data_IF_334466637521
#
_entry.id   IF_334466637521
#
_cell.length_a   1.000
_cell.length_b   1.000
_cell.length_c   1.000
_cell.angle_alpha   90.00
_cell.angle_beta   90.00
_cell.angle_gamma   90.00
#
_symmetry.space_group_name_H-M   'P 1'
#
loop_
_entity.id
_entity.type
_entity.pdbx_description
1 polymer ?
#
# COMPACT_ATOMS: atom_id res chain seq x y z
N UNK A 1 -23.25 38.16 -17.80
CA UNK A 1 -23.70 38.85 -16.73
C UNK A 1 -22.34 39.83 -16.53
N UNK A 2 -22.50 40.87 -16.12
CA UNK A 2 -21.74 42.13 -16.17
C UNK A 2 -21.27 42.37 -14.64
N UNK A 3 -19.74 41.69 -14.25
CA UNK A 3 -18.93 42.68 -13.35
C UNK A 3 -19.22 42.58 -11.83
N UNK A 4 -17.86 42.22 -11.11
CA UNK A 4 -17.45 43.20 -10.04
C UNK A 4 -16.34 42.54 -9.36
N UNK A 5 -15.05 42.67 -10.06
CA UNK A 5 -14.51 42.57 -8.89
C UNK A 5 -14.32 43.73 -8.38
N UNK A 6 -13.94 43.86 -6.55
CA UNK A 6 -12.83 44.98 -6.36
C UNK A 6 -12.99 44.89 -4.84
N UNK A 7 -11.62 44.55 -3.95
CA UNK A 7 -11.19 45.72 -2.80
C UNK A 7 -11.75 45.39 -1.63
N UNK A 8 -11.40 44.77 -0.36
CA UNK A 8 -10.81 45.78 0.34
C UNK A 8 -9.99 44.88 1.44
N UNK A 9 -8.91 46.08 1.53
CA UNK A 9 -7.45 45.55 2.16
C UNK A 9 -7.82 45.96 3.89
N UNK A 10 -7.61 45.33 4.56
CA UNK A 10 -7.32 45.92 5.74
C UNK A 10 -6.05 44.96 6.72
N UNK A 11 -5.05 45.85 6.37
CA UNK A 11 -3.73 45.55 7.00
C UNK A 11 -3.92 46.05 8.67
N UNK A 12 -3.36 45.55 9.72
CA UNK A 12 -3.23 46.13 11.02
C UNK A 12 -2.13 44.85 11.40
N UNK A 13 -0.98 46.06 11.60
CA UNK A 13 0.17 45.85 12.28
C UNK A 13 0.72 45.81 13.47
N UNK A 14 0.48 45.14 14.90
CA UNK A 14 0.62 45.55 16.15
C UNK A 14 2.13 44.79 16.77
N UNK A 15 2.58 45.74 17.13
CA UNK A 15 4.21 45.14 17.41
C UNK A 15 4.78 44.65 18.71
N UNK A 16 5.62 43.39 18.95
CA UNK A 16 6.38 43.24 20.20
C UNK A 16 6.52 43.63 21.29
N UNK A 17 6.77 42.46 21.95
CA UNK A 17 7.72 42.33 23.26
C UNK A 17 8.88 41.32 23.55
N UNK A 18 9.98 41.58 23.66
CA UNK A 18 11.27 40.35 23.69
C UNK A 18 11.35 40.31 25.01
N UNK A 19 11.14 39.15 25.67
CA UNK A 19 11.78 38.68 26.31
C UNK A 19 12.15 36.95 26.48
N UNK A 20 13.45 35.89 26.59
CA UNK A 20 14.74 36.04 26.82
C UNK A 20 15.31 34.54 26.54
N UNK A 21 16.65 34.42 26.24
CA UNK A 21 17.30 33.12 25.80
C UNK A 21 17.39 31.82 27.01
N UNK A 22 17.20 30.67 26.52
CA UNK A 22 18.35 29.84 26.86
C UNK A 22 17.95 28.16 25.86
N UNK A 23 18.54 27.55 25.78
CA UNK A 23 19.37 26.44 25.52
C UNK A 23 18.15 25.52 24.48
N UNK A 24 18.52 24.24 23.33
CA UNK A 24 19.44 24.12 22.94
C UNK A 24 18.91 23.69 21.41
N UNK A 25 19.64 22.94 20.80
CA UNK A 25 19.89 22.81 19.42
C UNK A 25 19.19 21.35 19.40
N UNK A 26 17.70 21.09 19.66
CA UNK A 26 17.53 19.27 19.38
C UNK A 26 17.97 18.97 18.10
N UNK A 27 18.80 17.98 17.62
CA UNK A 27 19.47 17.84 16.72
C UNK A 27 18.47 17.32 15.68
N UNK A 28 18.54 16.97 13.92
CA UNK A 28 17.30 16.49 13.70
C UNK A 28 17.28 15.14 14.31
N UNK A 29 16.21 14.60 14.09
CA UNK A 29 15.70 13.61 14.61
C UNK A 29 15.72 12.80 13.27
N UNK A 30 17.04 11.91 12.56
CA UNK A 30 17.18 11.26 11.63
C UNK A 30 16.21 10.22 12.03
N UNK A 31 14.89 10.14 11.08
CA UNK A 31 14.03 8.91 11.29
C UNK A 31 14.67 8.08 9.91
N UNK A 32 15.97 7.34 10.23
CA UNK A 32 16.03 6.56 9.16
C UNK A 32 14.80 5.30 9.18
N UNK A 33 14.62 4.79 7.83
CA UNK A 33 13.29 4.51 7.68
C UNK A 33 12.88 3.28 8.45
N UNK A 34 11.51 2.44 8.13
CA UNK A 34 11.11 1.53 8.41
C UNK A 34 11.07 -0.13 7.84
N UNK A 35 12.17 -0.84 7.26
CA UNK A 35 12.01 -1.65 6.26
C UNK A 35 12.30 -3.08 7.67
N UNK A 36 13.26 -2.80 8.61
CA UNK A 36 13.14 -4.29 9.59
C UNK A 36 11.65 -4.40 10.06
N UNK A 37 10.80 -3.22 10.47
CA UNK A 37 9.49 -4.03 10.90
C UNK A 37 8.70 -4.37 10.19
N UNK A 38 8.76 -4.08 8.83
CA UNK A 38 7.81 -4.27 7.58
C UNK A 38 7.66 -6.13 7.58
N UNK A 39 8.92 -6.30 7.35
CA UNK A 39 9.54 -7.64 6.69
C UNK A 39 9.31 -8.68 8.46
N UNK A 40 9.54 -8.06 9.15
CA UNK A 40 9.66 -9.13 10.71
C UNK A 40 7.79 -9.28 10.79
N UNK A 41 6.75 -8.24 10.14
CA UNK A 41 5.98 -8.22 10.11
C UNK A 41 5.16 -9.60 9.19
N UNK A 42 5.20 -9.13 7.95
CA UNK A 42 5.52 -10.07 6.86
C UNK A 42 5.87 -11.60 7.00
N UNK A 43 6.90 -11.91 7.49
CA UNK A 43 7.78 -13.23 8.00
C UNK A 43 6.74 -13.83 9.00
N UNK A 44 6.36 -13.10 9.79
CA UNK A 44 5.07 -13.82 10.82
C UNK A 44 4.24 -13.96 10.32
N UNK A 45 3.26 -13.24 9.34
CA UNK A 45 2.31 -13.25 8.70
C UNK A 45 2.12 -14.90 7.62
N UNK A 46 3.28 -14.98 6.85
CA UNK A 46 3.65 -16.11 6.08
C UNK A 46 3.47 -17.22 6.94
N UNK A 47 4.37 -17.59 8.30
CA UNK A 47 4.47 -18.25 9.41
C UNK A 47 3.00 -18.43 9.55
N UNK A 48 2.27 -17.33 10.10
CA UNK A 48 0.34 -17.58 10.61
C UNK A 48 -0.17 -18.80 9.70
N UNK A 49 0.18 -18.42 8.08
CA UNK A 49 -0.80 -18.94 7.19
C UNK A 49 -0.26 -20.53 6.88
N UNK A 50 1.02 -20.69 7.16
CA UNK A 50 1.64 -21.90 6.93
C UNK A 50 1.19 -22.79 8.18
N UNK A 51 0.67 -22.34 9.26
CA UNK A 51 0.59 -22.93 10.62
C UNK A 51 -0.66 -23.36 10.62
N UNK A 52 -1.78 -22.48 9.40
CA UNK A 52 -3.42 -23.10 9.78
C UNK A 52 -3.81 -24.39 9.34
N UNK A 53 -4.50 -24.80 9.51
CA UNK A 53 -5.66 -26.08 8.42
C UNK A 53 -6.57 -25.33 7.73
N UNK A 54 -6.79 -26.04 6.41
CA UNK A 54 -8.35 -25.24 5.61
C UNK A 54 -9.30 -25.02 6.35
N UNK A 55 -9.60 -25.46 7.92
CA UNK A 55 -10.92 -24.67 8.79
C UNK A 55 -10.11 -23.34 9.43
N UNK A 56 -9.04 -23.44 9.35
CA UNK A 56 -8.86 -22.14 10.32
C UNK A 56 -8.67 -20.93 9.29
N UNK A 57 -7.55 -21.47 8.07
CA UNK A 57 -7.72 -20.71 7.06
C UNK A 57 -9.10 -20.17 6.51
N UNK A 58 -10.23 -20.95 6.36
CA UNK A 58 -11.75 -20.67 6.10
C UNK A 58 -12.31 -19.40 7.10
N UNK A 59 -12.11 -20.00 8.69
CA UNK A 59 -12.21 -19.00 9.24
C UNK A 59 -11.72 -17.31 9.39
N UNK A 60 -10.68 -17.58 9.39
CA UNK A 60 -9.41 -16.62 9.09
C UNK A 60 -10.11 -15.41 8.29
N UNK A 61 -10.50 -16.21 6.45
CA UNK A 61 -10.90 -15.35 5.49
C UNK A 61 -12.06 -14.81 5.68
N UNK A 62 -13.19 -14.92 6.57
CA UNK A 62 -14.35 -14.66 7.10
C UNK A 62 -14.18 -13.68 7.85
N UNK A 63 -12.94 -13.98 8.93
CA UNK A 63 -13.06 -12.74 9.89
C UNK A 63 -12.50 -11.28 8.86
N UNK A 64 -11.66 -11.47 7.93
CA UNK A 64 -10.64 -10.43 7.58
C UNK A 64 -11.79 -9.80 6.64
N UNK A 65 -12.36 -10.39 6.05
CA UNK A 65 -13.44 -9.90 4.96
C UNK A 65 -14.83 -8.80 6.11
N UNK A 66 -15.02 -9.70 7.08
CA UNK A 66 -15.96 -8.99 7.68
C UNK A 66 -15.46 -7.61 8.38
N UNK A 67 -13.72 -7.54 8.91
CA UNK A 67 -13.05 -6.68 9.17
C UNK A 67 -12.78 -5.55 8.37
N UNK A 68 -13.00 -5.66 6.80
CA UNK A 68 -12.68 -5.06 5.26
C UNK A 68 -11.21 -5.21 5.50
N UNK A 69 -10.08 -6.08 5.72
CA UNK A 69 -8.91 -6.15 5.87
C UNK A 69 -9.38 -7.22 4.46
N UNK A 70 -9.28 -6.73 3.20
CA UNK A 70 -9.49 -7.33 1.91
C UNK A 70 -7.72 -8.06 1.05
N UNK A 71 -7.00 -7.01 1.18
CA UNK A 71 -5.66 -7.36 0.39
C UNK A 71 -4.68 -6.65 1.87
N UNK A 72 -4.81 -5.92 2.63
CA UNK A 72 -4.01 -4.97 3.75
C UNK A 72 -4.33 -6.05 4.95
N UNK A 73 -3.40 -5.69 5.81
CA UNK A 73 -2.13 -5.67 5.92
C UNK A 73 -1.70 -7.08 5.22
N UNK A 74 -0.50 -7.45 4.72
CA UNK A 74 -0.03 -8.33 4.55
C UNK A 74 0.43 -9.75 5.14
N UNK A 75 -0.31 -10.93 4.74
CA UNK A 75 -0.36 -11.72 5.51
C UNK A 75 -1.60 -12.09 6.70
N UNK A 76 -2.11 -11.02 7.17
CA UNK A 76 -3.09 -11.12 7.47
C UNK A 76 -4.37 -10.68 6.46
N UNK A 77 -5.01 -11.25 5.15
CA UNK A 77 -6.14 -10.31 5.00
C UNK A 77 -7.03 -11.57 4.23
N UNK A 78 -7.93 -11.53 3.38
CA UNK A 78 -8.77 -12.38 2.78
C UNK A 78 -8.39 -12.88 1.76
N UNK A 79 -7.69 -12.40 0.96
CA UNK A 79 -7.34 -12.55 -0.78
C UNK A 79 -6.31 -13.33 -0.01
N UNK A 80 -5.25 -13.35 1.02
CA UNK A 80 -3.94 -14.27 0.96
C UNK A 80 -4.46 -15.57 1.55
N UNK A 81 -5.73 -15.61 2.40
CA UNK A 81 -6.21 -17.09 3.00
C UNK A 81 -7.03 -17.34 2.13
N UNK A 82 -7.44 -16.93 1.08
CA UNK A 82 -8.24 -17.82 0.13
C UNK A 82 -7.20 -18.35 -0.81
N UNK A 83 -5.76 -17.47 -1.24
CA UNK A 83 -5.09 -18.24 -1.97
C UNK A 83 -4.28 -19.29 -1.84
N UNK A 84 -4.40 -19.23 -0.25
CA UNK A 84 -3.90 -20.42 0.81
C UNK A 84 -4.90 -21.67 0.55
N UNK A 85 -5.99 -21.29 0.80
CA UNK A 85 -7.11 -22.27 0.50
C UNK A 85 -6.61 -22.82 -1.10
N UNK A 86 -6.96 -22.30 -2.03
CA UNK A 86 -6.98 -22.35 -3.20
C UNK A 86 -5.61 -23.35 -3.63
N UNK A 87 -4.36 -23.22 -3.01
CA UNK A 87 -3.45 -24.36 -3.08
C UNK A 87 -3.53 -25.54 -2.31
N UNK A 88 -4.58 -25.88 -1.58
CA UNK A 88 -4.81 -26.93 -0.44
C UNK A 88 -6.35 -27.79 -1.60
N UNK A 89 -6.86 -27.02 -2.44
CA UNK A 89 -7.83 -27.32 -3.36
C UNK A 89 -8.29 -26.40 -3.96
N UNK A 90 -7.64 -26.55 -5.54
CA UNK A 90 -8.09 -25.71 -6.36
C UNK A 90 -9.04 -25.82 -6.80
N UNK A 91 -9.98 -26.87 -6.71
CA UNK A 91 -11.61 -27.29 -7.54
C UNK A 91 -12.38 -27.08 -6.47
N UNK A 92 -12.19 -26.34 -5.41
CA UNK A 92 -13.15 -25.80 -4.41
C UNK A 92 -13.77 -24.17 -5.26
N UNK A 93 -14.99 -24.68 -5.73
CA UNK A 93 -15.72 -23.47 -6.31
C UNK A 93 -15.76 -22.50 -5.67
N UNK A 94 -15.99 -22.30 -3.99
CA UNK A 94 -16.84 -21.25 -3.54
C UNK A 94 -15.15 -20.34 -2.98
N UNK A 95 -14.13 -21.52 -2.96
CA UNK A 95 -13.03 -20.26 -2.81
C UNK A 95 -12.30 -19.47 -4.19
N UNK A 96 -12.90 -20.04 -5.66
CA UNK A 96 -12.94 -19.93 -6.53
C UNK A 96 -13.77 -18.75 -6.69
N UNK A 97 -14.80 -18.54 -6.35
CA UNK A 97 -15.94 -17.48 -6.16
C UNK A 97 -15.20 -16.34 -5.54
N UNK A 98 -14.96 -16.25 -4.60
CA UNK A 98 -14.80 -15.66 -3.68
C UNK A 98 -13.44 -14.80 -4.22
N UNK A 99 -12.49 -15.39 -5.09
CA UNK A 99 -11.93 -14.76 -5.76
C UNK A 99 -11.54 -14.15 -6.19
N UNK A 100 -12.79 -14.58 -7.02
CA UNK A 100 -13.56 -13.63 -8.58
C UNK A 100 -14.03 -12.13 -7.86
N UNK A 101 -14.91 -12.41 -6.73
CA UNK A 101 -15.54 -11.26 -5.88
C UNK A 101 -14.49 -10.08 -5.89
N UNK A 102 -13.54 -10.57 -5.19
CA UNK A 102 -12.47 -9.97 -4.65
C UNK A 102 -11.58 -9.06 -5.59
N UNK A 103 -11.41 -9.60 -6.88
CA UNK A 103 -10.46 -9.27 -7.67
C UNK A 103 -10.85 -7.53 -8.19
N UNK A 104 -12.15 -7.31 -7.94
CA UNK A 104 -12.33 -5.58 -8.88
C UNK A 104 -11.43 -4.97 -7.09
N UNK A 105 -10.96 -5.02 -6.34
CA UNK A 105 -10.66 -4.37 -4.96
C UNK A 105 -8.98 -4.30 -5.13
N UNK A 106 -8.85 -5.71 -5.23
CA UNK A 106 -7.06 -6.11 -5.77
C UNK A 106 -6.72 -4.73 -6.69
N UNK A 107 -7.88 -4.99 -7.85
CA UNK A 107 -7.62 -3.99 -8.96
C UNK A 107 -7.13 -2.39 -8.34
N UNK A 108 -8.18 -1.99 -8.15
CA UNK A 108 -8.56 -0.93 -7.43
C UNK A 108 -7.20 -0.30 -6.66
N UNK A 109 -6.55 -1.42 -5.29
CA UNK A 109 -5.91 -1.00 -4.66
C UNK A 109 -4.32 -1.30 -5.39
N UNK A 110 -3.87 -1.65 -6.18
CA UNK A 110 -2.51 -1.78 -7.19
C UNK A 110 -2.79 -1.02 -7.66
N UNK A 111 -3.71 -0.46 -8.28
CA UNK A 111 -3.56 1.31 -9.08
C UNK A 111 -3.53 2.36 -8.08
N UNK A 112 -4.31 2.41 -6.92
CA UNK A 112 -4.20 3.38 -5.94
C UNK A 112 -2.73 3.07 -5.69
N UNK A 113 -2.11 2.51 -4.98
CA UNK A 113 -0.57 2.29 -4.86
C UNK A 113 0.15 2.60 -6.01
N UNK A 114 -0.04 2.33 -7.52
CA UNK A 114 1.04 2.90 -8.19
C UNK A 114 0.89 4.17 -8.43
N UNK A 115 -0.61 5.40 -8.31
CA UNK A 115 -0.05 6.39 -8.36
C UNK A 115 0.12 7.53 -7.08
N UNK A 116 0.34 6.43 -5.93
CA UNK A 116 1.02 7.14 -4.90
C UNK A 116 2.14 6.75 -5.19
N UNK A 117 2.43 6.44 -6.16
CA UNK A 117 4.30 6.11 -6.03
C UNK A 117 4.87 4.78 -4.91
N UNK A 118 3.59 4.27 -4.58
CA UNK A 118 4.17 2.86 -3.72
C UNK A 118 4.61 1.88 -4.27
N UNK A 119 5.52 2.11 -5.03
CA UNK A 119 5.88 0.78 -6.21
C UNK A 119 6.09 -0.53 -5.37
N UNK A 120 6.47 -0.85 -4.09
CA UNK A 120 6.66 -2.09 -3.43
C UNK A 120 5.03 -2.65 -3.12
N UNK A 121 4.36 -1.87 -2.77
CA UNK A 121 3.08 -2.45 -2.72
C UNK A 121 2.48 -2.57 -3.75
N UNK A 122 2.21 -1.68 -5.21
CA UNK A 122 1.92 -1.92 -6.01
C UNK A 122 1.99 -3.28 -6.99
N UNK A 123 3.46 -3.82 -6.60
CA UNK A 123 3.94 -4.87 -6.91
C UNK A 123 3.82 -6.12 -6.11
N UNK A 124 3.65 -6.06 -4.85
CA UNK A 124 3.23 -7.35 -3.83
C UNK A 124 1.57 -7.35 -4.69
N UNK A 125 0.18 -6.22 -4.67
CA UNK A 125 -0.49 -6.29 -5.19
C UNK A 125 -1.03 -7.15 -5.87
N UNK A 126 -0.42 -6.63 -7.18
CA UNK A 126 -0.11 -7.33 -8.58
C UNK A 126 0.36 -8.89 -8.66
N UNK A 127 1.08 -9.02 -7.56
CA UNK A 127 1.24 -10.36 -7.32
C UNK A 127 0.26 -11.23 -7.19
N UNK A 128 -0.44 -10.87 -6.29
CA UNK A 128 -1.88 -11.15 -5.57
C UNK A 128 -2.90 -11.40 -6.65
N UNK A 129 -2.98 -10.27 -7.55
CA UNK A 129 -3.64 -10.14 -8.58
C UNK A 129 -3.32 -11.81 -9.89
N UNK A 130 -2.09 -11.17 -10.05
CA UNK A 130 -1.92 -12.44 -10.74
C UNK A 130 -1.63 -14.36 -10.40
N UNK A 131 -1.50 -14.42 -9.32
CA UNK A 131 -2.56 -15.65 -8.10
C UNK A 131 -3.51 -15.63 -8.32
N UNK A 132 -4.39 -14.82 -8.23
CA UNK A 132 -6.00 -14.98 -8.09
C UNK A 132 -6.39 -15.06 -9.44
N UNK A 133 -6.15 -14.39 -10.36
CA UNK A 133 -6.33 -14.91 -11.99
C UNK A 133 -5.25 -13.89 -12.65
N UNK A 134 -4.69 -15.51 -13.28
CA UNK A 134 -2.98 -15.05 -14.77
C UNK A 134 -3.87 -14.02 -15.95
N UNK A 135 -4.94 -14.22 -15.68
CA UNK A 135 -5.77 -13.82 -17.20
C UNK A 135 -6.16 -12.30 -17.14
N UNK A 136 -6.06 -11.65 -15.80
CA UNK A 136 -6.54 -10.94 -15.39
C UNK A 136 -6.34 -9.44 -16.77
N UNK A 137 -7.27 -8.75 -17.26
CA UNK A 137 -6.78 -7.75 -18.43
C UNK A 137 -6.09 -6.55 -17.77
N UNK A 138 -6.09 -6.55 -16.62
CA UNK A 138 -5.37 -5.48 -16.28
C UNK A 138 -3.83 -5.64 -15.79
N UNK A 139 -3.24 -6.71 -15.66
CA UNK A 139 -1.84 -7.13 -15.29
C UNK A 139 -0.98 -7.07 -16.52
N UNK A 140 -1.39 -6.89 -18.17
CA UNK A 140 -0.16 -6.32 -18.34
C UNK A 140 0.20 -5.25 -18.62
N UNK A 141 -0.71 -3.92 -18.67
CA UNK A 141 -0.63 -2.68 -18.34
C UNK A 141 0.01 -2.25 -17.32
N UNK A 142 -0.56 -2.90 -16.57
CA UNK A 142 0.30 -2.57 -14.99
C UNK A 142 1.28 -2.95 -14.10
N UNK A 143 1.83 -4.36 -14.81
CA UNK A 143 3.14 -4.58 -14.71
C UNK A 143 4.25 -3.63 -15.92
N UNK A 144 3.44 -3.38 -16.72
CA UNK A 144 4.51 -2.06 -17.60
C UNK A 144 4.70 -0.60 -16.69
N UNK A 145 3.19 -0.34 -16.61
CA UNK A 145 3.45 0.38 -15.54
C UNK A 145 4.42 1.08 -14.06
N UNK A 146 4.32 -0.04 -13.69
CA UNK A 146 4.90 -0.48 -12.32
C UNK A 146 7.20 -0.63 -13.09
N UNK A 147 7.15 -1.05 -14.04
CA UNK A 147 8.28 -1.07 -14.34
C UNK A 147 9.26 0.27 -14.52
N UNK A 148 8.45 0.97 -15.04
CA UNK A 148 8.56 2.87 -15.47
C UNK A 148 8.74 3.92 -14.59
N UNK A 149 7.79 3.46 -13.29
CA UNK A 149 7.44 4.26 -12.41
C UNK A 149 9.39 3.72 -11.31
N UNK A 150 9.72 2.13 -11.15
CA UNK A 150 10.82 2.24 -10.75
C UNK A 150 12.10 2.38 -11.35
N UNK A 151 11.79 2.52 -12.54
CA UNK A 151 13.11 2.90 -13.57
C UNK A 151 12.98 4.59 -13.21
N UNK A 152 12.41 5.21 -13.42
CA UNK A 152 12.15 6.97 -12.70
C UNK A 152 12.66 6.64 -11.72
N UNK A 153 11.99 6.02 -10.48
CA UNK A 153 12.76 6.12 -9.08
C UNK A 153 14.29 6.08 -9.07
N UNK A 154 14.58 5.21 -9.86
CA UNK A 154 16.09 4.75 -9.91
C UNK A 154 16.89 6.28 -10.67
N UNK A 155 16.72 6.37 -11.67
CA UNK A 155 16.93 7.50 -12.22
C UNK A 155 17.33 8.74 -11.71
N UNK A 156 15.94 9.27 -10.76
CA UNK A 156 15.73 9.78 -9.71
C UNK A 156 17.07 9.74 -8.78
N UNK A 157 17.24 8.32 -8.01
CA UNK A 157 18.43 8.14 -6.64
C UNK A 157 19.59 8.63 -7.23
N UNK A 158 20.09 7.84 -8.19
CA UNK A 158 21.38 8.13 -9.21
C UNK A 158 21.69 9.84 -9.16
N UNK A 159 20.78 10.30 -9.94
CA UNK A 159 21.19 11.89 -10.16
C UNK A 159 21.24 12.83 -8.75
N UNK A 160 20.24 12.20 -7.47
CA UNK A 160 20.62 13.07 -5.75
C UNK A 160 21.70 12.73 -5.46
N UNK A 161 22.37 11.31 -5.96
CA UNK A 161 23.66 10.78 -5.42
C UNK A 161 24.40 11.44 -6.10
N UNK A 162 24.71 11.86 -7.67
CA UNK A 162 25.64 12.15 -8.28
C UNK A 162 25.81 13.71 -8.45
N UNK A 163 24.82 14.40 -7.59
CA UNK A 163 24.59 15.75 -7.23
C UNK A 163 25.65 16.09 -5.31
N UNK A 164 25.71 15.33 -5.15
CA UNK A 164 25.80 15.00 -3.07
C UNK A 164 27.62 14.86 -3.09
#
# INVERSE_FOLDING_TARGET
>A
MHRRECRFAILISIAVAVAGCSAAPEGPSTVAPAPAASSALEAAADTRIATLDSGGLRERATAALRERRIHAPAGDNAIEYYLALRERDPDDASVAAALVELQPYLLIAAEQALVRGENAESGRLLALMGRADPDAPALPRLREALREAERALAESKARAEAEA
#
